data_IF_229890150472
#
_entry.id   IF_229890150472
#
_cell.length_a   1.000
_cell.length_b   1.000
_cell.length_c   1.000
_cell.angle_alpha   90.00
_cell.angle_beta   90.00
_cell.angle_gamma   90.00
#
_symmetry.space_group_name_H-M   'P 1'
#
loop_
_entity.id
_entity.type
_entity.pdbx_description
1 polymer ?
#
# COMPACT_ATOMS: atom_id res chain seq x y z
N UNK A 1 -13.99 9.90 13.78
CA UNK A 1 -13.48 9.18 14.78
C UNK A 1 -13.04 8.04 14.79
N UNK A 2 -11.62 7.77 14.84
CA UNK A 2 -11.83 5.59 14.57
C UNK A 2 -11.18 5.31 15.84
N UNK A 3 -12.06 4.24 16.35
CA UNK A 3 -12.10 3.45 17.16
C UNK A 3 -11.08 1.91 16.43
N UNK A 4 -10.96 1.96 17.38
CA UNK A 4 -9.76 0.28 17.26
C UNK A 4 -10.38 -0.80 16.47
N UNK A 5 -11.93 -0.92 16.62
CA UNK A 5 -12.89 -1.73 15.64
C UNK A 5 -12.85 -1.39 14.46
N UNK A 6 -12.66 -0.30 13.73
CA UNK A 6 -12.79 0.42 12.84
C UNK A 6 -11.44 -0.42 11.54
N UNK A 7 -11.64 -1.22 11.01
CA UNK A 7 -10.98 -1.43 9.86
C UNK A 7 -10.28 -3.27 10.11
N UNK A 8 -10.07 -4.43 10.24
CA UNK A 8 -9.23 -5.57 10.54
C UNK A 8 -7.68 -5.35 10.54
N UNK A 9 -7.25 -4.04 10.54
CA UNK A 9 -5.77 -3.90 10.11
C UNK A 9 -5.45 -3.00 11.66
N UNK A 10 -6.39 -2.26 12.09
CA UNK A 10 -6.27 -0.94 13.09
C UNK A 10 -5.87 -1.94 14.44
N UNK A 11 -6.33 -3.09 14.61
CA UNK A 11 -5.19 -3.82 15.79
C UNK A 11 -3.97 -3.78 15.91
N UNK A 12 -3.79 -4.59 14.23
CA UNK A 12 -2.80 -5.15 14.62
C UNK A 12 -1.83 -3.52 14.28
N UNK A 13 -2.27 -2.69 13.68
CA UNK A 13 -1.16 -1.42 13.55
C UNK A 13 -0.95 -0.92 15.20
N UNK A 14 -2.13 -0.99 16.23
CA UNK A 14 -2.46 -0.55 17.11
C UNK A 14 -1.04 -1.41 17.98
N UNK A 15 -1.40 -3.01 18.03
CA UNK A 15 -0.09 -3.87 18.39
C UNK A 15 1.52 -3.27 17.99
N UNK A 16 1.31 -3.06 16.75
CA UNK A 16 2.91 -3.09 16.61
C UNK A 16 3.37 -1.15 17.06
N UNK A 17 2.10 -0.45 17.14
CA UNK A 17 2.85 0.79 17.68
C UNK A 17 3.01 0.45 19.39
N UNK A 18 2.03 -0.01 19.92
CA UNK A 18 2.14 -0.35 21.36
C UNK A 18 3.50 -0.99 22.00
N UNK A 19 4.00 -2.00 20.75
CA UNK A 19 5.37 -3.03 21.13
C UNK A 19 6.41 -1.74 20.63
N UNK A 20 6.11 -0.98 19.77
CA UNK A 20 7.37 -0.03 19.44
C UNK A 20 7.76 1.11 20.80
N UNK A 21 6.30 1.12 21.20
CA UNK A 21 6.39 2.20 22.37
C UNK A 21 6.95 1.90 23.69
N UNK A 22 6.55 0.62 23.61
CA UNK A 22 7.11 -0.10 25.26
C UNK A 22 7.79 -1.53 25.45
N UNK A 23 8.61 -1.59 23.96
CA UNK A 23 9.21 -2.99 24.17
C UNK A 23 10.70 -2.41 23.31
N UNK A 24 11.93 -2.18 24.30
CA UNK A 24 13.17 -1.70 23.42
C UNK A 24 13.43 -2.91 22.86
N UNK A 25 13.33 -3.67 23.30
CA UNK A 25 14.06 -5.21 22.42
C UNK A 25 13.22 -5.30 21.34
N UNK A 26 12.06 -4.81 20.89
CA UNK A 26 11.64 -5.28 19.69
C UNK A 26 11.88 -3.69 18.74
N UNK A 27 12.20 -2.83 19.36
CA UNK A 27 12.76 -1.80 18.57
C UNK A 27 13.67 -1.71 18.20
N UNK A 28 15.13 -2.65 19.33
CA UNK A 28 16.40 -2.71 18.67
C UNK A 28 16.52 -3.55 17.63
N UNK A 29 15.15 -4.60 18.04
CA UNK A 29 15.08 -5.88 16.74
C UNK A 29 14.66 -5.21 15.13
N UNK A 30 13.80 -4.38 15.41
CA UNK A 30 13.04 -3.58 14.60
C UNK A 30 14.47 -2.44 13.39
N UNK A 31 14.96 -1.84 14.72
CA UNK A 31 15.61 -1.30 14.06
C UNK A 31 17.44 -1.72 13.39
N UNK A 32 17.55 -2.86 13.85
CA UNK A 32 18.49 -3.52 13.17
C UNK A 32 18.01 -4.30 11.48
N UNK A 33 16.65 -4.41 11.35
CA UNK A 33 16.40 -4.29 10.30
C UNK A 33 16.38 -3.18 9.49
N UNK A 34 17.76 -3.20 8.34
CA UNK A 34 17.46 -1.72 7.67
C UNK A 34 16.30 -2.10 6.72
N UNK A 35 15.58 -1.36 6.72
CA UNK A 35 14.12 -1.76 5.98
C UNK A 35 13.82 -0.54 5.65
N UNK A 36 14.05 -0.81 4.47
CA UNK A 36 13.34 0.79 3.08
C UNK A 36 12.62 1.32 3.96
N UNK A 37 11.53 1.12 4.56
CA UNK A 37 9.96 1.51 5.39
C UNK A 37 10.86 2.98 6.45
N UNK A 38 12.08 3.62 6.22
CA UNK A 38 12.58 4.33 7.33
C UNK A 38 11.67 5.53 7.71
N UNK A 39 10.71 5.86 6.73
CA UNK A 39 9.00 6.93 6.84
C UNK A 39 8.52 6.77 7.92
N UNK A 40 7.98 5.73 7.80
CA UNK A 40 7.08 4.57 8.56
C UNK A 40 7.51 4.15 10.07
N UNK A 41 8.91 4.42 10.15
CA UNK A 41 9.50 4.04 11.53
C UNK A 41 9.99 5.08 12.01
N UNK A 42 10.28 6.31 11.49
CA UNK A 42 10.67 7.92 11.99
C UNK A 42 9.12 8.52 12.28
N UNK A 43 7.70 8.02 11.80
CA UNK A 43 6.97 8.00 12.42
C UNK A 43 6.30 7.76 13.62
N UNK A 44 7.09 6.32 13.87
CA UNK A 44 6.17 5.98 14.96
C UNK A 44 7.21 5.96 16.15
N UNK A 45 8.84 6.41 15.95
CA UNK A 45 9.13 7.13 16.37
C UNK A 45 8.93 8.15 17.58
N UNK A 46 8.71 9.35 16.45
CA UNK A 46 8.00 10.53 16.60
C UNK A 46 7.05 10.72 17.82
N UNK A 47 5.42 9.71 17.44
CA UNK A 47 4.57 9.82 18.31
C UNK A 47 4.30 8.68 19.18
N UNK A 48 5.47 7.99 19.42
CA UNK A 48 5.76 6.88 20.50
C UNK A 48 6.43 7.79 21.82
N UNK A 49 7.11 9.13 21.09
CA UNK A 49 7.48 9.85 22.36
C UNK A 49 6.55 10.73 23.18
N UNK A 50 5.59 10.69 22.33
CA UNK A 50 4.31 11.53 22.50
C UNK A 50 3.14 11.09 23.03
N UNK A 51 3.52 9.08 23.18
CA UNK A 51 2.39 8.75 23.42
C UNK A 51 0.98 9.09 22.73
N UNK A 52 1.05 9.40 21.87
CA UNK A 52 0.04 9.39 20.35
C UNK A 52 -0.67 8.69 19.09
N UNK A 53 -1.26 7.46 19.94
CA UNK A 53 -1.17 6.57 18.64
C UNK A 53 -2.48 6.94 17.37
N UNK A 54 -3.30 7.98 17.92
CA UNK A 54 -4.23 8.78 17.16
C UNK A 54 -2.95 9.87 16.14
N UNK A 55 -2.37 10.21 16.72
CA UNK A 55 -1.21 10.99 15.63
C UNK A 55 -0.83 10.59 14.54
N UNK A 56 -0.83 9.16 14.40
CA UNK A 56 -0.06 8.10 13.58
C UNK A 56 -1.00 7.97 12.71
N UNK A 57 -2.00 7.59 13.27
CA UNK A 57 -4.03 7.50 12.06
C UNK A 57 -4.06 8.85 11.35
N UNK A 58 -3.77 10.28 12.27
CA UNK A 58 -4.23 11.41 11.68
C UNK A 58 -3.01 11.60 10.24
N UNK A 59 -1.98 11.30 10.39
CA UNK A 59 -0.63 11.96 9.69
C UNK A 59 -1.16 10.37 8.42
N UNK A 60 -1.12 9.50 8.96
CA UNK A 60 -1.62 8.43 7.53
C UNK A 60 -2.45 9.15 6.94
N UNK A 61 -3.98 9.28 7.27
CA UNK A 61 -5.15 9.67 6.61
C UNK A 61 -4.14 11.12 6.01
N UNK A 62 -3.75 12.15 6.33
CA UNK A 62 -3.32 12.98 5.64
C UNK A 62 -2.50 12.95 4.10
N UNK A 63 -1.42 11.86 4.85
CA UNK A 63 -0.44 11.37 3.59
C UNK A 63 -1.39 10.68 2.59
N UNK A 64 -2.35 10.30 2.94
CA UNK A 64 -3.20 9.54 2.15
C UNK A 64 -4.02 10.44 1.59
N UNK A 65 -4.95 11.15 2.16
CA UNK A 65 -5.90 12.17 1.45
C UNK A 65 -5.60 13.19 0.49
N UNK A 66 -4.33 13.84 1.29
CA UNK A 66 -3.53 15.02 0.24
C UNK A 66 -3.29 14.88 -1.14
N UNK A 67 -2.11 13.76 -1.20
CA UNK A 67 -1.77 13.57 -2.40
C UNK A 67 -3.01 12.93 -3.34
N UNK A 68 -3.68 12.15 -2.84
CA UNK A 68 -5.02 11.70 -3.55
C UNK A 68 -6.11 12.81 -4.18
N UNK A 69 -6.31 13.54 -3.23
CA UNK A 69 -7.27 14.76 -3.93
C UNK A 69 -6.58 15.32 -4.13
N UNK A 70 -5.49 15.70 -4.33
CA UNK A 70 -4.77 16.81 -5.25
C UNK A 70 -4.62 16.15 -6.55
N UNK A 71 -3.90 15.02 -6.67
CA UNK A 71 -3.97 13.67 -8.03
C UNK A 71 -5.69 14.08 -8.42
N UNK A 72 -6.31 13.31 -8.28
CA UNK A 72 -7.57 13.72 -8.46
C UNK A 72 -8.29 14.81 -8.69
N UNK A 73 -8.07 15.98 -8.16
CA UNK A 73 -8.40 17.34 -8.76
C UNK A 73 -7.55 18.22 -10.39
N UNK A 74 -6.70 17.40 -10.30
CA UNK A 74 -5.89 18.14 -11.31
C UNK A 74 -5.40 17.15 -12.34
N UNK A 75 -6.28 15.86 -12.34
CA UNK A 75 -5.60 14.82 -13.69
C UNK A 75 -7.53 14.14 -14.03
N UNK A 76 -8.12 14.64 -13.05
CA UNK A 76 -10.05 14.11 -13.75
C UNK A 76 -10.61 15.07 -14.40
N UNK A 77 -10.88 14.72 -15.31
CA UNK A 77 -12.25 15.62 -16.18
C UNK A 77 -13.30 16.34 -15.14
N UNK A 78 -13.73 15.21 -14.03
CA UNK A 78 -15.03 15.33 -13.37
C UNK A 78 -14.55 14.88 -11.91
N UNK A 79 -13.82 16.14 -10.94
CA UNK A 79 -13.58 15.80 -10.12
C UNK A 79 -14.26 14.80 -8.57
N UNK A 80 -15.26 15.52 -8.85
CA UNK A 80 -16.55 14.80 -7.86
C UNK A 80 -16.82 13.33 -7.96
N UNK A 81 -16.92 13.67 -9.32
CA UNK A 81 -17.34 11.77 -9.42
C UNK A 81 -16.31 11.09 -9.41
N UNK A 82 -14.80 10.82 -9.49
CA UNK A 82 -13.95 11.04 -9.05
C UNK A 82 -14.02 10.40 -7.36
N UNK A 83 -14.19 11.26 -6.77
CA UNK A 83 -14.37 11.10 -5.65
C UNK A 83 -15.93 10.15 -5.21
N UNK A 84 -16.65 9.98 -5.99
CA UNK A 84 -17.92 9.54 -5.73
C UNK A 84 -17.54 7.93 -5.84
N UNK A 85 -17.18 7.73 -7.35
CA UNK A 85 -16.53 6.54 -7.64
C UNK A 85 -15.83 6.16 -6.47
N UNK A 86 -14.43 6.70 -6.04
CA UNK A 86 -13.63 6.12 -5.12
C UNK A 86 -14.12 6.10 -3.52
N UNK A 87 -15.13 6.44 -2.95
CA UNK A 87 -16.37 5.95 -2.00
C UNK A 87 -16.98 4.75 -2.18
N UNK A 88 -17.72 4.91 -3.09
CA UNK A 88 -18.84 3.71 -3.50
C UNK A 88 -18.27 2.76 -4.18
N UNK A 89 -16.96 2.86 -4.91
CA UNK A 89 -16.43 1.06 -4.96
C UNK A 89 -15.39 0.60 -3.83
N UNK A 90 -15.44 1.45 -3.12
CA UNK A 90 -15.08 0.58 -1.69
C UNK A 90 -13.54 1.18 -1.22
N UNK A 91 -12.97 2.27 -2.38
CA UNK A 91 -11.86 2.21 -2.12
C UNK A 91 -11.24 2.63 -1.37
N UNK A 92 -11.91 3.62 -0.68
CA UNK A 92 -11.88 4.90 0.62
C UNK A 92 -11.90 3.71 2.13
N UNK A 93 -12.81 2.22 2.24
CA UNK A 93 -12.98 1.50 3.56
C UNK A 93 -11.29 0.70 3.05
N UNK A 94 -11.43 0.32 2.01
CA UNK A 94 -9.72 -0.16 1.63
C UNK A 94 -8.82 0.76 2.63
N UNK A 95 -8.47 1.73 2.35
CA UNK A 95 -7.83 2.60 3.04
C UNK A 95 -7.43 2.98 4.52
N UNK A 96 -8.72 2.47 4.97
CA UNK A 96 -8.89 2.46 6.53
C UNK A 96 -8.21 0.76 6.94
N UNK A 97 -8.12 -0.15 6.01
CA UNK A 97 -7.32 -1.24 6.24
C UNK A 97 -6.05 -1.23 5.67
N UNK A 98 -5.72 -1.42 4.68
CA UNK A 98 -4.16 -1.28 4.25
C UNK A 98 -3.73 0.06 4.35
N UNK A 99 -3.42 0.88 5.59
CA UNK A 99 -3.36 2.84 5.43
C UNK A 99 -2.03 2.92 4.60
N UNK A 100 -0.63 1.99 4.99
CA UNK A 100 0.37 2.07 4.53
C UNK A 100 0.29 2.18 2.84
N UNK A 101 0.12 0.93 2.43
CA UNK A 101 -0.58 0.86 1.14
C UNK A 101 -1.05 1.78 0.41
N UNK A 102 -2.36 2.09 0.97
CA UNK A 102 -3.16 3.35 0.70
C UNK A 102 -2.57 5.00 0.09
N UNK A 103 -1.28 5.19 1.44
CA UNK A 103 -0.15 5.90 0.83
C UNK A 103 0.40 6.00 -0.10
N UNK A 104 0.68 4.59 -0.11
CA UNK A 104 1.76 4.60 -1.52
C UNK A 104 1.07 4.68 -2.80
N UNK A 105 -0.23 4.23 -3.06
CA UNK A 105 -1.23 3.97 -3.78
C UNK A 105 -1.62 5.80 -3.81
N UNK A 106 -1.87 6.81 -3.55
CA UNK A 106 -2.04 7.96 -3.79
C UNK A 106 -0.49 8.61 -3.96
N UNK A 107 0.79 8.60 -3.81
CA UNK A 107 1.89 9.25 -4.07
C UNK A 107 2.01 8.41 -5.53
N UNK A 108 1.42 6.94 -5.59
CA UNK A 108 1.00 6.53 -7.27
C UNK A 108 0.38 7.29 -8.24
N UNK A 109 -0.42 7.40 -7.67
CA UNK A 109 -1.14 8.49 -9.00
C UNK A 109 -0.54 10.08 -8.84
N UNK A 110 -0.56 10.66 -7.61
CA UNK A 110 0.61 11.86 -8.06
C UNK A 110 1.40 11.90 -9.17
N UNK A 111 2.42 10.35 -9.41
CA UNK A 111 3.45 10.55 -9.74
C UNK A 111 3.34 10.42 -11.22
N UNK A 112 2.28 10.05 -11.64
CA UNK A 112 1.51 9.69 -13.19
C UNK A 112 1.76 11.05 -14.13
N UNK A 113 0.90 11.85 -13.71
CA UNK A 113 1.93 13.19 -14.65
C UNK A 113 2.87 13.49 -15.03
N UNK A 114 4.06 13.67 -14.03
CA UNK A 114 5.20 13.14 -14.41
C UNK A 114 5.94 12.68 -15.05
N UNK A 115 5.54 11.11 -15.21
CA UNK A 115 6.23 10.14 -15.70
C UNK A 115 5.43 10.46 -17.77
N UNK A 116 4.16 10.93 -17.89
CA UNK A 116 3.79 11.09 -18.82
C UNK A 116 4.33 12.67 -19.52
N UNK A 117 4.86 13.54 -18.56
CA UNK A 117 5.76 14.68 -19.06
C UNK A 117 7.34 14.27 -19.13
N UNK A 118 7.58 13.19 -19.33
CA UNK A 118 8.93 12.66 -19.31
C UNK A 118 9.87 13.08 -18.00
N UNK A 119 8.94 13.55 -17.13
CA UNK A 119 9.80 13.86 -15.51
C UNK A 119 10.23 12.74 -15.07
N UNK A 120 10.97 11.66 -15.52
CA UNK A 120 11.09 10.75 -14.91
C UNK A 120 12.15 11.07 -12.99
N UNK A 121 12.47 12.02 -13.24
CA UNK A 121 13.27 11.47 -11.64
C UNK A 121 12.36 12.09 -10.66
N UNK A 122 11.29 13.24 -10.78
CA UNK A 122 10.03 13.56 -9.84
C UNK A 122 9.21 12.13 -9.69
N UNK A 123 8.91 11.07 -10.51
CA UNK A 123 8.57 10.39 -10.69
C UNK A 123 9.49 9.31 -10.20
N UNK A 124 10.56 9.14 -10.45
CA UNK A 124 11.43 8.34 -9.56
C UNK A 124 11.91 8.80 -7.35
N UNK A 125 11.41 10.02 -7.44
CA UNK A 125 11.62 10.93 -6.06
C UNK A 125 10.14 10.47 -5.50
N UNK A 126 8.70 10.23 -5.87
CA UNK A 126 7.51 9.85 -5.19
C UNK A 126 7.76 8.28 -5.18
N UNK A 127 8.75 7.64 -6.00
CA UNK A 127 8.54 6.37 -5.91
C UNK A 127 9.51 6.08 -4.58
N UNK A 128 10.66 7.02 -4.53
CA UNK A 128 11.45 6.50 -3.24
C UNK A 128 10.56 7.05 -2.00
N UNK A 129 10.13 8.04 -1.98
CA UNK A 129 9.08 8.36 -0.59
C UNK A 129 8.05 7.24 -0.47
N UNK A 130 7.68 6.85 -1.31
CA UNK A 130 6.67 6.15 -1.48
C UNK A 130 6.67 4.67 -0.65
N UNK A 131 8.27 4.28 -1.17
CA UNK A 131 8.77 3.03 -0.30
C UNK A 131 9.31 2.89 0.53
N UNK A 132 9.68 3.97 1.16
CA UNK A 132 10.10 4.87 2.33
C UNK A 132 8.62 4.26 3.52
N UNK A 133 7.57 4.35 3.06
CA UNK A 133 6.24 4.43 4.25
C UNK A 133 6.07 2.84 3.66
N UNK A 134 6.16 2.05 2.42
CA UNK A 134 5.71 1.00 2.27
C UNK A 134 6.48 -0.11 0.95
N UNK A 135 6.97 -0.92 1.49
CA UNK A 135 7.86 -1.53 0.48
C UNK A 135 7.39 -1.84 -0.70
N UNK A 136 6.49 -2.54 -0.70
CA UNK A 136 5.80 -3.10 -2.32
C UNK A 136 5.26 -2.10 -2.74
N UNK A 137 5.40 -0.20 -2.68
CA UNK A 137 5.25 0.17 -3.65
C UNK A 137 6.25 0.30 -4.90
N UNK A 138 7.38 -0.32 -4.49
CA UNK A 138 8.44 -0.57 -5.56
C UNK A 138 7.95 -1.48 -6.60
N UNK A 139 7.24 -2.24 -6.71
CA UNK A 139 7.14 -3.18 -7.46
C UNK A 139 5.70 -2.32 -8.51
N UNK A 140 4.98 -1.79 -7.68
CA UNK A 140 3.77 -1.07 -8.62
C UNK A 140 4.45 0.17 -9.37
N UNK A 141 5.64 0.91 -8.50
CA UNK A 141 5.85 1.72 -9.70
C UNK A 141 6.73 1.29 -10.73
N UNK A 142 7.36 0.56 -10.32
CA UNK A 142 8.29 -0.50 -11.61
C UNK A 142 7.12 -0.91 -12.67
N UNK A 143 6.07 -1.87 -12.68
CA UNK A 143 5.22 -1.81 -13.15
C UNK A 143 4.64 -1.08 -14.32
N UNK A 144 4.17 0.09 -13.32
CA UNK A 144 3.35 1.27 -14.44
C UNK A 144 4.73 2.11 -14.93
N UNK A 145 5.52 2.48 -14.93
CA UNK A 145 7.04 2.34 -15.10
C UNK A 145 7.30 1.99 -16.39
N UNK A 146 7.16 0.19 -16.56
CA UNK A 146 7.19 -0.32 -17.37
C UNK A 146 6.47 -0.68 -18.80
N UNK A 147 4.86 -0.53 -18.56
CA UNK A 147 3.92 -0.05 -19.12
C UNK A 147 3.59 1.16 -20.11
N UNK A 148 4.44 2.04 -19.19
CA UNK A 148 3.90 3.67 -19.79
C UNK A 148 5.56 3.16 -20.82
N UNK A 149 6.62 2.81 -20.78
CA UNK A 149 8.20 2.66 -21.62
C UNK A 149 7.49 1.32 -22.77
N UNK A 150 6.48 0.74 -22.33
CA UNK A 150 6.40 0.13 -23.61
C UNK A 150 5.29 -0.11 -24.50
N UNK A 151 4.85 1.39 -24.38
CA UNK A 151 3.69 2.60 -25.53
C UNK A 151 3.01 1.24 -25.78
N UNK A 152 2.23 0.54 -25.18
CA UNK A 152 1.31 -0.41 -25.57
C UNK A 152 0.03 0.15 -25.98
N UNK A 153 -0.02 0.73 -27.37
CA UNK A 153 -1.32 1.55 -28.18
C UNK A 153 -2.22 0.25 -28.12
N UNK A 154 -3.42 0.65 -27.54
CA UNK A 154 -4.48 -0.31 -26.79
C UNK A 154 -5.44 0.46 -27.84
N UNK A 155 -5.30 0.91 -28.73
CA UNK A 155 -6.40 1.36 -29.90
C UNK A 155 -7.32 0.88 -30.45
N UNK A 156 -7.94 -0.80 -29.88
CA UNK A 156 -8.77 -1.73 -30.55
C UNK A 156 -9.67 -2.15 -29.31
N UNK A 157 -10.63 -2.20 -28.75
CA UNK A 157 -11.81 -2.89 -27.98
C UNK A 157 -11.70 -4.21 -27.80
N UNK A 158 -11.18 -4.56 -28.52
CA UNK A 158 -10.40 -6.21 -27.96
C UNK A 158 -9.51 -6.54 -27.85
N UNK A 159 -8.64 -6.03 -27.87
CA UNK A 159 -7.01 -5.20 -26.98
C UNK A 159 -7.13 -5.44 -25.56
N UNK A 160 -8.35 -4.58 -25.23
CA UNK A 160 -8.16 -4.09 -23.53
C UNK A 160 -9.01 -5.30 -23.05
N UNK A 161 -9.92 -5.82 -23.88
CA UNK A 161 -10.82 -7.37 -23.29
C UNK A 161 -9.84 -8.36 -23.22
N UNK A 162 -9.13 -8.53 -24.14
CA UNK A 162 -8.29 -9.60 -23.83
C UNK A 162 -7.03 -9.44 -22.92
N UNK A 163 -6.29 -7.96 -23.04
CA UNK A 163 -5.69 -7.66 -21.53
C UNK A 163 -6.20 -7.71 -20.47
N UNK A 164 -7.73 -7.19 -20.14
CA UNK A 164 -8.26 -7.44 -18.93
C UNK A 164 -8.19 -9.02 -18.53
N UNK A 165 -8.35 -9.83 -19.95
CA UNK A 165 -8.88 -11.73 -19.32
C UNK A 165 -7.76 -12.24 -19.33
N UNK A 166 -6.46 -11.86 -19.99
CA UNK A 166 -5.07 -12.34 -19.45
C UNK A 166 -4.81 -11.80 -18.06
N UNK A 167 -5.14 -10.50 -17.87
CA UNK A 167 -4.40 -9.98 -16.73
C UNK A 167 -5.20 -10.60 -15.18
N UNK A 168 -6.81 -10.90 -15.51
CA UNK A 168 -6.98 -11.75 -14.57
C UNK A 168 -6.99 -13.12 -14.77
N UNK A 169 -7.10 -13.98 -15.61
CA UNK A 169 -6.13 -15.25 -15.69
C UNK A 169 -4.70 -15.70 -15.25
N UNK A 170 -4.00 -14.23 -15.79
CA UNK A 170 -2.44 -14.82 -14.86
C UNK A 170 -2.52 -14.49 -13.27
N UNK A 171 -3.46 -13.52 -12.83
CA UNK A 171 -3.72 -12.98 -11.40
C UNK A 171 -4.65 -14.47 -10.60
N UNK A 172 -5.02 -15.35 -11.58
CA UNK A 172 -5.64 -16.33 -10.50
C UNK A 172 -4.94 -17.41 -10.29
N UNK A 173 -3.94 -18.00 -11.57
CA UNK A 173 -2.49 -18.66 -12.04
C UNK A 173 -1.30 -18.37 -10.89
N UNK A 174 -1.03 -16.92 -11.12
CA UNK A 174 -0.22 -16.35 -10.77
C UNK A 174 -0.07 -16.36 -8.81
N UNK A 175 -1.26 -16.30 -8.46
CA UNK A 175 -1.60 -16.39 -6.63
C UNK A 175 -0.81 -18.02 -6.40
N UNK A 176 -1.18 -18.73 -6.63
CA UNK A 176 -0.99 -20.23 -6.55
C UNK A 176 0.95 -20.22 -7.22
N UNK A 177 0.84 -19.93 -8.02
CA UNK A 177 2.49 -20.90 -8.82
C UNK A 177 3.27 -19.46 -7.76
N UNK A 178 2.71 -18.19 -7.47
CA UNK A 178 3.84 -17.16 -7.14
C UNK A 178 4.38 -17.63 -5.86
N UNK A 179 3.09 -18.26 -4.68
CA UNK A 179 3.49 -18.76 -3.66
C UNK A 179 4.87 -19.49 -3.74
N UNK A 180 4.77 -20.91 -4.51
CA UNK A 180 5.69 -21.55 -4.33
C UNK A 180 6.51 -21.27 -5.25
N UNK A 181 6.73 -20.66 -5.97
CA UNK A 181 8.09 -20.03 -6.25
C UNK A 181 8.92 -19.35 -6.01
N UNK A 182 7.97 -17.91 -5.92
CA UNK A 182 8.76 -16.97 -5.07
C UNK A 182 9.22 -16.51 -3.69
N UNK A 183 8.33 -17.60 -3.00
CA UNK A 183 8.61 -17.83 -1.46
C UNK A 183 9.85 -18.00 -1.03
N UNK A 184 10.64 -18.81 -1.36
CA UNK A 184 12.12 -19.09 -1.14
C UNK A 184 13.07 -17.47 -1.97
N UNK A 185 12.37 -16.81 -2.74
CA UNK A 185 13.24 -15.50 -3.23
C UNK A 185 12.64 -14.78 -2.28
N UNK A 186 11.46 -14.65 -1.72
CA UNK A 186 11.11 -13.81 -1.11
C UNK A 186 11.44 -14.07 0.41
N UNK A 187 11.81 -15.23 0.92
CA UNK A 187 12.67 -15.58 1.84
C UNK A 187 13.98 -15.09 2.15
N UNK A 188 14.79 -14.92 0.83
CA UNK A 188 16.16 -14.18 0.87
C UNK A 188 15.92 -12.71 0.95
N UNK A 189 15.43 -11.94 0.92
CA UNK A 189 15.03 -10.82 0.52
C UNK A 189 14.15 -10.03 2.07
N UNK A 190 13.26 -10.63 2.59
CA UNK A 190 12.69 -10.33 3.74
C UNK A 190 12.78 -11.77 4.80
N UNK A 191 12.91 -10.78 6.09
CA UNK A 191 12.75 -11.61 7.27
C UNK A 191 11.67 -12.44 7.52
N UNK A 192 11.63 -13.73 8.38
CA UNK A 192 10.63 -14.24 8.68
C UNK A 192 9.25 -14.27 8.95
N UNK A 193 8.95 -13.06 8.44
CA UNK A 193 7.46 -12.22 9.27
C UNK A 193 6.59 -12.87 7.89
N UNK A 194 7.09 -13.03 6.60
CA UNK A 194 6.08 -13.15 4.96
C UNK A 194 4.80 -14.28 5.63
N UNK A 195 5.55 -15.15 6.15
CA UNK A 195 4.68 -16.26 6.64
C UNK A 195 3.33 -16.32 7.06
N UNK A 196 3.51 -14.96 8.13
CA UNK A 196 1.72 -15.05 8.90
C UNK A 196 1.41 -14.06 8.10
N UNK A 197 1.90 -13.10 7.24
CA UNK A 197 0.88 -12.49 5.84
C UNK A 197 0.49 -13.69 5.22
N UNK A 198 0.91 -14.41 4.69
CA UNK A 198 0.34 -15.35 3.83
C UNK A 198 -0.26 -16.06 4.66
N UNK A 199 -0.46 -16.25 5.74
CA UNK A 199 -1.75 -17.04 6.88
C UNK A 199 -2.59 -16.28 7.09
N UNK A 200 -2.36 -15.26 7.26
CA UNK A 200 -3.84 -14.34 7.50
C UNK A 200 -4.50 -13.64 6.28
N UNK A 201 -4.21 -14.29 5.01
CA UNK A 201 -4.72 -13.47 3.86
C UNK A 201 -5.94 -14.95 3.97
N UNK A 202 -5.60 -16.41 4.50
CA UNK A 202 -6.29 -17.17 4.01
C UNK A 202 -7.25 -17.27 5.12
N UNK A 203 -6.61 -16.88 6.39
CA UNK A 203 -7.19 -17.58 7.63
C UNK A 203 -8.12 -16.13 8.61
N UNK A 204 -8.17 -14.81 7.31
CA UNK A 204 -9.27 -14.00 7.94
C UNK A 204 -10.81 -14.56 8.46
N UNK A 205 -10.60 -14.83 9.93
CA UNK A 205 -12.00 -15.12 10.60
C UNK A 205 -13.33 -14.65 9.64
N UNK A 206 -13.93 -15.17 8.62
CA UNK A 206 -14.88 -15.28 8.72
C UNK A 206 -16.10 -14.13 9.29
N UNK A 207 -16.81 -12.85 9.34
CA UNK A 207 -17.52 -12.21 10.29
C UNK A 207 -18.74 -13.43 10.92
N UNK A 208 -18.85 -14.85 10.12
CA UNK A 208 -19.96 -15.53 10.45
C UNK A 208 -19.60 -16.40 11.59
N UNK A 209 -17.97 -16.95 11.83
CA UNK A 209 -17.36 -17.63 12.64
C UNK A 209 -17.68 -17.56 14.21
N UNK A 210 -18.46 -18.06 15.02
CA UNK A 210 -18.48 -18.20 16.11
C UNK A 210 -17.11 -17.66 17.08
N UNK A 211 -17.44 -16.56 17.75
CA UNK A 211 -16.15 -16.48 18.82
C UNK A 211 -16.20 -17.27 19.65
N UNK A 212 -15.96 -18.50 19.77
CA UNK A 212 -15.34 -18.94 20.73
C UNK A 212 -14.55 -18.63 21.69
#
# INVERSE_FOLDING_TARGET
YRSLGVGTDSEAYYTIYYQYANNDAYVAANENYKTAEFIWLAMLRYFRNANNYRGVLVMLAALNAIPLFYALNKQSKWPLFSVFLYISLYFYGNSMNAMRQSVAMSFLLLAIPFLEKGKNQYYLLLMLLAMAIHMSALYVFLLVWAFYKANLNFDNKLKYALAIAISFTIGMFFTAWFKETLKPIANLFASSNYDYYFCLLYTSPSPRDPKT
#
